data_IF_608892000479
#
_entry.id   IF_608892000479
#
_cell.length_a   1.000
_cell.length_b   1.000
_cell.length_c   1.000
_cell.angle_alpha   90.00
_cell.angle_beta   90.00
_cell.angle_gamma   90.00
#
_symmetry.space_group_name_H-M   'P 1'
#
loop_
_entity.id
_entity.type
_entity.pdbx_description
1 polymer ?
#
# COMPACT_ATOMS: atom_id res chain seq x y z
N UNK A 1 9.73 6.01 3.28
CA UNK A 1 9.18 5.52 4.31
C UNK A 1 7.71 4.96 4.63
N UNK A 2 7.27 3.94 5.44
CA UNK A 2 6.10 3.76 5.59
C UNK A 2 5.77 4.24 6.73
N UNK A 3 6.24 4.79 7.43
CA UNK A 3 5.74 5.75 9.31
C UNK A 3 5.87 7.37 8.66
N UNK A 4 6.58 7.85 7.53
CA UNK A 4 6.87 9.16 7.43
C UNK A 4 8.41 9.63 8.18
N UNK A 5 9.15 8.99 9.03
CA UNK A 5 9.76 9.33 9.81
C UNK A 5 11.56 9.12 8.71
N UNK A 6 12.09 10.23 8.56
CA UNK A 6 13.02 10.91 7.90
C UNK A 6 14.47 9.69 8.46
N UNK A 7 14.03 8.64 8.75
CA UNK A 7 15.52 7.66 9.37
C UNK A 7 16.79 7.61 8.16
N UNK A 8 16.60 7.99 7.06
CA UNK A 8 17.44 8.64 5.79
C UNK A 8 19.08 9.51 5.98
N UNK A 9 18.04 10.45 7.09
CA UNK A 9 18.62 11.64 7.45
C UNK A 9 19.99 11.01 8.77
N UNK A 10 19.76 9.60 9.38
CA UNK A 10 20.30 8.38 10.62
C UNK A 10 21.01 7.82 9.47
N UNK A 11 20.73 7.03 8.69
CA UNK A 11 21.64 5.98 7.76
C UNK A 11 21.18 6.00 6.62
N UNK A 12 22.30 5.99 5.73
CA UNK A 12 22.41 5.94 4.74
C UNK A 12 21.68 4.37 3.76
N UNK A 13 20.49 4.68 3.39
CA UNK A 13 19.84 3.07 1.94
C UNK A 13 20.35 3.02 1.25
N UNK A 14 21.69 1.95 1.05
CA UNK A 14 22.58 1.74 -0.35
C UNK A 14 21.19 1.60 -1.47
N UNK A 15 21.80 2.17 -2.63
CA UNK A 15 20.92 1.95 -3.94
C UNK A 15 21.36 0.20 -4.41
N UNK A 16 20.40 -0.76 -4.63
CA UNK A 16 20.76 -2.41 -4.75
C UNK A 16 21.53 -1.97 -6.19
N UNK A 17 22.91 -3.35 -6.27
CA UNK A 17 23.48 -3.51 -7.55
C UNK A 17 22.31 -4.65 -8.44
N UNK A 18 22.00 -4.44 -9.67
CA UNK A 18 21.19 -5.40 -10.53
C UNK A 18 21.94 -6.93 -9.91
N UNK A 19 23.65 -6.65 -10.57
CA UNK A 19 24.45 -7.91 -10.32
C UNK A 19 24.33 -8.20 -9.02
N UNK A 20 23.77 -8.16 -7.83
CA UNK A 20 23.92 -8.70 -6.54
C UNK A 20 22.62 -9.75 -6.99
N UNK A 21 21.33 -10.05 -7.78
CA UNK A 21 20.91 -10.96 -7.60
C UNK A 21 20.78 -11.68 -9.19
N UNK A 22 22.13 -11.83 -10.09
CA UNK A 22 22.73 -12.78 -10.90
C UNK A 22 23.34 -13.90 -9.98
N UNK A 23 23.15 -14.12 -9.00
CA UNK A 23 23.68 -15.22 -8.06
C UNK A 23 21.78 -16.43 -7.91
N UNK A 24 22.46 -17.40 -7.68
CA UNK A 24 21.54 -18.58 -7.47
C UNK A 24 21.21 -18.46 -5.94
N UNK A 25 19.95 -18.10 -6.02
CA UNK A 25 19.13 -18.39 -4.70
C UNK A 25 18.51 -19.79 -4.35
N UNK A 26 18.85 -20.41 -2.87
CA UNK A 26 18.66 -21.65 -2.96
C UNK A 26 16.82 -21.78 -2.40
N UNK A 27 16.73 -21.23 -1.82
CA UNK A 27 15.13 -20.94 -0.92
C UNK A 27 14.57 -19.03 -1.31
N UNK A 28 12.99 -19.46 -1.28
CA UNK A 28 12.51 -18.16 -1.20
C UNK A 28 12.58 -17.15 -0.28
N UNK A 29 12.73 -17.59 1.13
CA UNK A 29 13.30 -16.40 2.49
C UNK A 29 14.53 -16.01 1.88
N UNK A 30 15.60 -16.72 1.40
CA UNK A 30 16.79 -15.84 0.86
C UNK A 30 16.59 -14.60 0.23
N UNK A 31 15.17 -15.32 -0.99
CA UNK A 31 14.58 -14.01 -1.60
C UNK A 31 14.22 -12.93 -1.47
N UNK A 32 13.19 -13.12 -0.03
CA UNK A 32 12.76 -12.55 0.42
C UNK A 32 13.52 -11.48 1.34
N UNK A 33 14.64 -12.27 2.22
CA UNK A 33 15.78 -11.35 2.96
C UNK A 33 16.64 -9.86 2.47
N UNK A 34 16.68 -10.21 1.21
CA UNK A 34 17.47 -9.18 -0.11
C UNK A 34 15.91 -8.35 -0.74
N UNK A 35 14.89 -8.94 -0.79
CA UNK A 35 13.94 -7.98 -1.24
C UNK A 35 13.83 -6.56 -0.24
N UNK A 36 13.74 -6.86 0.64
CA UNK A 36 14.01 -5.78 1.61
C UNK A 36 14.49 -4.50 1.46
N UNK A 37 15.72 -4.72 1.00
CA UNK A 37 16.40 -3.57 1.01
C UNK A 37 16.01 -3.04 -0.40
N UNK A 38 15.88 -3.63 -1.45
CA UNK A 38 15.06 -3.22 -2.63
C UNK A 38 13.98 -2.26 -2.42
N UNK A 39 12.95 -2.72 -1.51
CA UNK A 39 11.97 -2.07 -1.40
C UNK A 39 12.05 -1.39 -0.92
N UNK A 40 12.76 -0.71 0.31
CA UNK A 40 13.42 0.48 1.08
C UNK A 40 14.18 1.75 0.45
N UNK A 41 15.25 0.90 -0.73
CA UNK A 41 15.64 2.09 -1.83
C UNK A 41 14.44 2.72 -2.51
N UNK A 42 13.62 1.66 -2.94
CA UNK A 42 12.56 1.86 -3.96
C UNK A 42 11.33 3.14 -3.51
N UNK A 43 11.08 2.87 -1.89
CA UNK A 43 10.32 3.60 -1.26
C UNK A 43 10.86 5.09 -0.83
N UNK A 44 12.17 5.00 -0.42
CA UNK A 44 13.10 6.13 -0.80
C UNK A 44 13.13 7.24 -1.94
N UNK A 45 13.41 6.09 -3.38
CA UNK A 45 13.24 6.94 -4.37
C UNK A 45 12.40 7.72 -4.81
N UNK A 46 10.89 7.05 -4.47
CA UNK A 46 9.52 7.45 -4.86
C UNK A 46 9.19 8.81 -4.01
N UNK A 47 9.57 8.34 -2.54
CA UNK A 47 9.59 9.42 -1.95
C UNK A 47 10.20 11.12 -2.63
N UNK A 48 11.50 10.94 -2.76
CA UNK A 48 12.38 12.19 -2.90
C UNK A 48 12.03 12.29 -4.51
N UNK A 49 11.08 11.44 -5.33
CA UNK A 49 10.84 11.94 -6.63
C UNK A 49 9.76 12.44 -6.17
N UNK A 50 8.50 12.26 -6.16
CA UNK A 50 6.76 12.63 -5.29
C UNK A 50 7.36 14.52 -4.83
N UNK A 51 8.16 14.45 -4.02
CA UNK A 51 8.67 15.91 -3.28
C UNK A 51 9.30 16.77 -4.60
N UNK A 52 10.33 16.23 -5.17
CA UNK A 52 10.84 17.15 -6.19
C UNK A 52 9.91 17.49 -7.23
N UNK A 53 8.45 16.65 -8.16
CA UNK A 53 7.95 16.66 -8.75
C UNK A 53 6.89 17.70 -8.11
N UNK A 54 6.19 17.45 -7.11
CA UNK A 54 5.18 18.34 -6.39
C UNK A 54 6.30 19.97 -6.06
N UNK A 55 7.53 20.24 -6.13
CA UNK A 55 8.19 21.22 -5.40
C UNK A 55 8.40 22.17 -6.97
N UNK A 56 8.49 21.26 -8.03
CA UNK A 56 8.72 21.58 -9.17
C UNK A 56 10.37 21.83 -9.40
N UNK A 57 10.90 21.11 -8.61
CA UNK A 57 12.54 20.81 -8.65
C UNK A 57 12.56 20.27 -10.38
N UNK A 58 13.85 20.39 -10.90
CA UNK A 58 14.57 19.99 -11.79
C UNK A 58 14.83 18.33 -11.79
N UNK A 59 14.15 17.40 -12.69
CA UNK A 59 14.76 15.90 -12.34
C UNK A 59 16.27 16.30 -13.33
N UNK A 60 17.17 15.55 -12.52
CA UNK A 60 18.56 15.62 -13.10
C UNK A 60 18.87 14.33 -13.29
N UNK A 61 20.29 14.44 -14.48
CA UNK A 61 20.56 12.97 -15.33
C UNK A 61 20.54 11.63 -14.38
N UNK A 62 20.99 11.92 -12.82
CA UNK A 62 21.20 10.71 -11.65
C UNK A 62 20.08 10.34 -11.27
N UNK A 63 18.66 11.46 -11.44
CA UNK A 63 17.61 10.60 -10.75
C UNK A 63 16.83 9.98 -12.13
N UNK A 64 16.91 9.73 -13.18
CA UNK A 64 17.00 8.48 -14.24
C UNK A 64 17.94 7.61 -14.53
N UNK A 65 19.12 7.99 -13.82
CA UNK A 65 20.27 6.74 -13.59
C UNK A 65 19.45 5.81 -12.60
N UNK A 66 19.46 6.41 -11.37
CA UNK A 66 19.09 5.48 -10.35
C UNK A 66 17.34 5.08 -10.31
N UNK A 67 16.55 5.71 -11.45
CA UNK A 67 15.69 4.49 -11.72
C UNK A 67 15.63 3.73 -12.50
N UNK A 68 16.72 3.80 -13.48
CA UNK A 68 16.89 2.52 -14.27
C UNK A 68 17.82 1.81 -13.27
N UNK A 69 18.74 2.01 -12.41
CA UNK A 69 19.44 0.99 -11.70
C UNK A 69 18.01 0.29 -10.95
N UNK A 70 17.55 0.79 -10.71
CA UNK A 70 16.20 0.30 -9.86
C UNK A 70 15.30 -0.37 -10.43
N UNK A 71 15.23 -0.07 -11.34
CA UNK A 71 14.30 -0.86 -12.08
C UNK A 71 14.44 -2.10 -12.72
N UNK A 72 16.45 -1.93 -13.18
CA UNK A 72 16.95 -2.92 -13.68
C UNK A 72 17.00 -4.02 -12.40
N UNK A 73 17.22 -3.51 -11.17
CA UNK A 73 17.66 -4.34 -10.37
C UNK A 73 16.27 -5.05 -9.56
N UNK A 74 15.52 -4.73 -10.12
CA UNK A 74 13.70 -5.62 -9.61
C UNK A 74 13.27 -6.32 -10.69
N UNK A 75 14.07 -5.89 -11.87
CA UNK A 75 14.32 -7.27 -13.04
C UNK A 75 14.95 -8.28 -12.94
N UNK A 76 16.27 -7.92 -12.19
CA UNK A 76 16.95 -9.20 -11.79
C UNK A 76 16.33 -9.73 -10.41
N UNK A 77 16.15 -9.65 -9.57
CA UNK A 77 15.45 -10.11 -8.89
C UNK A 77 14.15 -10.99 -8.81
N UNK A 78 13.59 -10.18 -9.81
CA UNK A 78 12.12 -11.18 -10.38
C UNK A 78 12.61 -12.09 -11.46
N UNK A 79 13.55 -11.97 -12.01
CA UNK A 79 14.28 -13.15 -12.95
C UNK A 79 14.14 -14.21 -11.78
N UNK A 80 15.06 -14.08 -10.78
CA UNK A 80 15.55 -14.81 -9.79
C UNK A 80 14.63 -15.65 -9.43
N UNK A 81 13.81 -15.04 -8.87
CA UNK A 81 12.42 -15.46 -8.35
C UNK A 81 11.73 -16.62 -9.50
N UNK A 82 11.75 -16.20 -10.94
CA UNK A 82 10.92 -16.76 -11.46
C UNK A 82 12.33 -18.08 -11.67
N UNK A 83 12.92 -18.03 -11.51
CA UNK A 83 14.05 -19.41 -11.33
C UNK A 83 13.75 -20.20 -10.60
N UNK A 84 13.61 -19.77 -9.49
CA UNK A 84 13.34 -20.53 -8.05
C UNK A 84 12.35 -21.73 -8.37
N UNK A 85 11.10 -20.55 -8.80
CA UNK A 85 9.70 -21.24 -9.37
C UNK A 85 9.74 -22.43 -10.26
N UNK A 86 10.82 -22.59 -10.76
CA UNK A 86 10.97 -22.74 -12.28
C UNK A 86 11.74 -24.14 -11.57
N UNK A 87 12.90 -24.07 -10.63
CA UNK A 87 13.55 -25.49 -10.59
C UNK A 87 12.96 -26.31 -9.61
N UNK A 88 11.83 -26.07 -9.09
CA UNK A 88 11.35 -27.49 -7.96
C UNK A 88 9.52 -27.27 -8.27
N UNK A 89 9.17 -28.39 -7.62
CA UNK A 89 8.02 -28.64 -6.96
C UNK A 89 7.75 -27.74 -5.76
N UNK A 90 6.75 -26.87 -6.17
CA UNK A 90 6.60 -25.84 -4.87
C UNK A 90 5.72 -26.24 -3.62
N UNK A 91 6.01 -26.40 -2.88
CA UNK A 91 5.04 -26.92 -1.35
C UNK A 91 4.18 -25.32 -1.50
N UNK A 92 3.03 -25.78 -1.04
CA UNK A 92 2.04 -24.68 -0.68
C UNK A 92 2.47 -23.40 -0.08
N UNK A 93 3.14 -24.02 0.72
CA UNK A 93 4.16 -22.72 1.91
C UNK A 93 4.75 -21.79 0.88
N UNK A 94 5.09 -22.18 0.31
CA UNK A 94 6.53 -21.77 -0.94
C UNK A 94 5.45 -21.20 -2.23
N UNK A 95 4.39 -21.41 -2.27
CA UNK A 95 3.52 -20.88 -3.54
C UNK A 95 2.59 -19.72 -3.17
N UNK A 96 2.48 -19.35 -1.75
CA UNK A 96 2.26 -18.57 -1.32
C UNK A 96 3.19 -17.65 -0.59
N UNK A 97 4.02 -17.83 -0.53
CA UNK A 97 5.96 -16.55 -0.08
C UNK A 97 5.86 -16.16 -1.51
N UNK A 98 6.02 -17.02 -2.56
CA UNK A 98 6.67 -16.30 -4.34
C UNK A 98 5.08 -15.63 -4.50
N UNK A 99 3.86 -15.84 -4.18
CA UNK A 99 2.98 -14.85 -4.42
C UNK A 99 2.63 -13.49 -3.63
N UNK A 100 3.30 -13.83 -2.32
CA UNK A 100 3.11 -12.32 -1.20
C UNK A 100 4.64 -11.54 -1.90
N UNK A 101 5.77 -12.17 -2.42
CA UNK A 101 6.81 -11.92 -2.80
C UNK A 101 6.89 -10.89 -4.15
N UNK A 102 5.71 -11.68 -5.18
CA UNK A 102 5.22 -10.97 -6.37
C UNK A 102 4.38 -9.78 -6.09
N UNK A 103 3.51 -9.22 -5.37
CA UNK A 103 2.82 -8.30 -4.54
C UNK A 103 3.97 -6.98 -4.04
N UNK A 104 4.46 -7.21 -3.54
CA UNK A 104 6.02 -6.63 -3.32
C UNK A 104 6.55 -5.96 -4.32
N UNK A 105 6.93 -6.84 -5.15
CA UNK A 105 7.45 -6.77 -6.45
C UNK A 105 6.60 -5.96 -7.46
N UNK A 106 5.50 -6.10 -7.93
CA UNK A 106 4.74 -5.38 -8.83
C UNK A 106 4.69 -4.28 -8.48
N UNK A 107 3.66 -3.91 -7.40
CA UNK A 107 3.74 -2.49 -6.23
C UNK A 107 4.80 -1.67 -6.00
N UNK A 108 6.04 -2.40 -6.08
CA UNK A 108 7.06 -1.04 -5.85
C UNK A 108 7.77 -0.85 -7.50
N UNK A 109 7.73 -1.47 -8.71
CA UNK A 109 7.70 -1.90 -10.11
C UNK A 109 7.03 -0.38 -10.51
N UNK A 110 5.81 -0.46 -10.47
CA UNK A 110 5.07 0.87 -10.96
C UNK A 110 5.02 1.87 -10.30
N UNK A 111 5.38 1.82 -9.15
CA UNK A 111 5.64 3.38 -8.08
C UNK A 111 7.32 3.51 -8.27
N UNK A 112 7.93 2.76 -9.39
CA UNK A 112 9.44 3.55 -9.40
C UNK A 112 9.21 4.25 -10.77
N UNK A 113 9.03 3.44 -11.95
CA UNK A 113 8.40 3.31 -13.20
C UNK A 113 7.54 4.91 -13.48
N UNK A 114 6.78 4.90 -12.61
CA UNK A 114 5.81 6.32 -12.79
C UNK A 114 6.28 7.55 -11.74
N UNK A 115 7.18 6.98 -11.20
CA UNK A 115 7.43 7.95 -9.81
C UNK A 115 8.00 9.62 -10.45
N UNK A 116 8.66 9.79 -11.43
CA UNK A 116 8.82 10.92 -11.75
C UNK A 116 7.73 11.88 -12.90
N UNK A 117 6.85 10.78 -12.85
CA UNK A 117 5.54 12.52 -13.29
C UNK A 117 4.57 12.25 -12.34
N UNK A 118 3.45 13.54 -12.56
CA UNK A 118 2.16 13.81 -12.21
C UNK A 118 0.91 13.13 -12.97
N UNK A 119 1.12 12.74 -14.40
CA UNK A 119 1.00 11.92 -15.40
C UNK A 119 0.04 10.91 -15.15
N UNK A 120 -1.07 10.49 -14.23
CA UNK A 120 -1.72 8.86 -14.20
C UNK A 120 -1.85 8.39 -15.35
N UNK A 121 -2.44 8.82 -16.23
CA UNK A 121 -2.17 7.82 -17.71
C UNK A 121 -0.68 6.76 -17.91
N UNK A 122 -0.01 7.46 -17.38
CA UNK A 122 1.05 6.31 -17.11
C UNK A 122 1.20 5.28 -16.54
N UNK A 123 0.37 5.44 -15.74
CA UNK A 123 -0.37 3.80 -14.78
C UNK A 123 -1.10 3.14 -15.61
N UNK A 124 -1.18 3.01 -16.94
CA UNK A 124 -1.76 2.32 -17.81
C UNK A 124 -0.69 1.33 -18.62
N UNK A 125 0.43 1.87 -18.79
CA UNK A 125 1.36 0.74 -19.06
C UNK A 125 1.30 -0.82 -17.99
N UNK A 126 0.92 -0.34 -16.71
CA UNK A 126 1.04 -2.07 -16.19
C UNK A 126 -0.31 -2.50 -16.02
N UNK A 127 -1.18 -2.52 -16.54
CA UNK A 127 -2.24 -2.94 -16.45
C UNK A 127 -2.26 -3.91 -16.08
N UNK A 128 -1.27 -5.12 -16.95
CA UNK A 128 -1.05 -6.27 -16.54
C UNK A 128 0.15 -6.65 -14.94
N UNK A 129 0.21 -5.58 -14.86
CA UNK A 129 0.72 -5.84 -13.07
C UNK A 129 -0.07 -5.60 -12.40
N UNK A 130 -1.08 -4.54 -12.56
CA UNK A 130 -2.35 -4.40 -11.43
C UNK A 130 -3.10 -5.69 -11.44
N UNK A 131 -3.29 -6.37 -13.23
CA UNK A 131 -3.95 -7.86 -12.48
C UNK A 131 -3.47 -8.69 -11.84
N UNK A 132 -1.83 -8.80 -12.24
CA UNK A 132 -0.86 -9.96 -11.05
C UNK A 132 -1.17 -9.50 -9.83
N UNK A 133 -1.21 -8.25 -9.27
CA UNK A 133 -1.72 -8.05 -8.04
C UNK A 133 -2.79 -8.39 -7.48
N UNK A 134 -3.54 -8.49 -8.10
CA UNK A 134 -5.30 -9.20 -8.07
C UNK A 134 -4.60 -10.23 -7.56
N UNK A 135 -4.48 -11.03 -8.92
CA UNK A 135 -4.03 -12.31 -8.91
C UNK A 135 -3.12 -13.08 -7.39
N UNK A 136 -2.43 -12.79 -7.11
CA UNK A 136 -1.18 -12.63 -6.27
C UNK A 136 -2.20 -12.32 -4.91
N UNK A 137 -2.58 -11.65 -4.99
CA UNK A 137 -3.24 -11.52 -3.69
C UNK A 137 -4.79 -12.07 -3.30
N UNK A 138 -5.51 -12.57 -4.04
CA UNK A 138 -6.58 -13.87 -4.13
C UNK A 138 -5.85 -15.03 -3.54
N UNK A 139 -4.28 -15.46 -4.13
CA UNK A 139 -3.52 -16.67 -4.09
C UNK A 139 -3.79 -16.85 -2.15
N UNK A 140 -3.04 -15.37 -1.36
CA UNK A 140 -2.55 -15.48 -0.55
C UNK A 140 -3.45 -15.00 0.84
N UNK A 141 -4.94 -14.56 0.33
CA UNK A 141 -6.43 -14.19 0.71
C UNK A 141 -7.03 -16.02 1.25
N UNK A 142 -7.02 -16.57 -0.41
CA UNK A 142 -7.34 -17.52 -0.49
C UNK A 142 -6.85 -18.86 1.07
N UNK A 143 -5.30 -18.56 1.27
CA UNK A 143 -4.93 -19.42 2.01
C UNK A 143 -4.75 -19.14 3.18
N UNK A 144 -5.00 -17.70 3.78
CA UNK A 144 -5.48 -17.16 5.05
C UNK A 144 -6.87 -17.79 5.68
N UNK A 145 -8.18 -18.57 4.90
CA UNK A 145 -8.44 -19.36 5.35
C UNK A 145 -10.18 -18.87 5.80
N UNK A 146 -10.49 -18.37 6.01
CA UNK A 146 -11.98 -18.26 6.71
C UNK A 146 -12.29 -18.65 7.64
N UNK A 147 -12.47 -17.82 8.07
CA UNK A 147 -12.66 -18.11 10.23
C UNK A 147 -11.42 -18.92 10.90
N UNK A 148 -11.07 -18.70 11.60
CA UNK A 148 -10.01 -18.78 12.81
C UNK A 148 -10.58 -19.43 13.94
N UNK A 149 -10.70 -20.79 14.32
CA UNK A 149 -11.31 -21.55 15.53
C UNK A 149 -10.42 -21.01 16.61
N UNK A 150 -11.51 -20.66 17.17
CA UNK A 150 -11.18 -19.92 18.88
C UNK A 150 -10.05 -20.37 19.39
N UNK A 151 -8.75 -20.61 19.60
CA UNK A 151 -7.73 -21.35 20.20
C UNK A 151 -8.26 -21.09 21.72
N UNK A 152 -7.76 -22.14 22.62
CA UNK A 152 -7.60 -22.28 23.91
C UNK A 152 -7.25 -20.90 24.62
N UNK A 153 -7.92 -19.59 25.54
CA UNK A 153 -6.90 -18.85 26.01
C UNK A 153 -6.62 -19.31 27.50
N UNK A 154 -4.95 -19.32 27.01
CA UNK A 154 -3.94 -19.16 27.95
C UNK A 154 -4.61 -18.38 29.57
N UNK A 155 -4.40 -18.70 30.63
CA UNK A 155 -4.90 -18.20 31.56
C UNK A 155 -3.66 -16.95 32.40
N UNK A 156 -3.11 -16.24 31.47
CA UNK A 156 -1.73 -14.82 31.95
C UNK A 156 -2.71 -13.51 32.62
N UNK A 157 -2.74 -13.86 33.97
CA UNK A 157 -2.60 -12.99 35.01
C UNK A 157 -2.30 -11.62 35.00
N UNK A 158 -3.05 -10.55 34.23
CA UNK A 158 -2.75 -9.38 35.25
C UNK A 158 -3.58 -9.05 36.35
N UNK A 159 -2.94 -8.23 37.89
CA UNK A 159 -3.47 -8.04 38.99
C UNK A 159 -3.60 -6.33 38.73
N UNK A 160 -4.38 -5.37 39.13
CA UNK A 160 -4.44 -4.01 39.62
C UNK A 160 -4.11 -3.03 38.16
N UNK A 161 -4.80 -2.18 38.48
CA UNK A 161 -5.30 -1.38 39.68
C UNK A 161 -6.66 -0.15 39.26
N UNK A 162 -7.58 0.35 39.63
CA UNK A 162 -8.53 0.20 41.25
C UNK A 162 -9.84 0.28 40.75
N UNK A 163 -10.13 0.22 41.60
CA UNK A 163 -12.08 0.75 42.29
C UNK A 163 -12.28 2.53 42.10
N UNK A 164 -13.05 2.33 41.84
CA UNK A 164 -14.67 3.14 42.90
C UNK A 164 -15.79 3.55 41.88
N UNK A 165 -16.88 2.81 41.74
CA UNK A 165 -18.25 2.95 42.11
C UNK A 165 -19.07 1.78 42.03
N UNK A 166 -19.93 1.59 42.10
CA UNK A 166 -20.96 0.27 42.16
C UNK A 166 -21.98 0.88 42.87
N UNK A 167 -23.25 0.92 42.06
CA UNK A 167 -24.69 0.32 42.30
C UNK A 167 -25.20 -0.16 41.60
N UNK A 168 -25.85 -1.76 41.62
CA UNK A 168 -26.18 -2.77 41.51
C UNK A 168 -27.52 -2.02 40.64
N UNK A 169 -27.74 -3.40 39.75
CA UNK A 169 -29.20 -3.59 38.89
C UNK A 169 -29.00 -4.95 38.29
N UNK A 170 -29.74 -6.09 38.76
CA UNK A 170 -29.64 -7.14 38.32
C UNK A 170 -30.69 -7.40 37.04
N UNK A 171 -30.49 -8.02 36.03
CA UNK A 171 -31.31 -8.22 35.03
C UNK A 171 -30.97 -9.17 33.86
N UNK A 172 -30.99 -10.71 33.38
CA UNK A 172 -31.22 -11.33 32.54
C UNK A 172 -30.13 -11.34 31.26
N UNK A 173 -29.46 -12.40 31.33
CA UNK A 173 -29.43 -13.12 29.99
C UNK A 173 -28.49 -12.85 28.53
N UNK A 174 -27.47 -11.64 28.76
CA UNK A 174 -27.10 -11.18 27.74
C UNK A 174 -25.90 -12.47 27.55
N UNK A 175 -26.26 -13.24 25.97
CA UNK A 175 -25.42 -14.23 25.60
C UNK A 175 -23.79 -13.15 25.27
N UNK A 176 -22.75 -13.98 25.68
CA UNK A 176 -21.40 -14.24 25.53
C UNK A 176 -21.03 -14.19 24.07
N UNK A 177 -21.44 -13.00 23.48
CA UNK A 177 -20.74 -12.62 21.67
C UNK A 177 -19.00 -12.20 21.98
N UNK A 178 -18.00 -13.10 22.40
CA UNK A 178 -16.93 -13.24 22.17
C UNK A 178 -16.57 -12.11 20.80
N UNK A 179 -15.86 -10.51 21.38
CA UNK A 179 -15.32 -10.21 19.95
C UNK A 179 -14.33 -11.11 19.61
N UNK A 180 -14.11 -11.53 18.51
CA UNK A 180 -13.05 -11.85 17.76
C UNK A 180 -12.22 -10.97 18.15
N UNK A 181 -10.70 -11.60 19.07
CA UNK A 181 -9.35 -10.64 18.63
C UNK A 181 -9.14 -10.12 17.72
N UNK A 182 -8.90 -8.64 17.51
CA UNK A 182 -8.49 -8.26 15.79
C UNK A 182 -7.33 -8.69 15.55
N UNK A 183 -7.40 -9.66 14.34
CA UNK A 183 -6.64 -9.87 13.36
C UNK A 183 -5.61 -9.03 13.04
N UNK A 184 -4.26 -9.37 13.45
CA UNK A 184 -3.16 -8.66 12.89
C UNK A 184 -2.16 -8.88 12.90
N UNK A 185 -1.15 -8.41 11.51
CA UNK A 185 0.00 -8.90 11.48
C UNK A 185 1.04 -7.75 11.28
N UNK A 186 2.15 -8.12 11.24
CA UNK A 186 3.05 -7.26 11.27
C UNK A 186 3.98 -6.96 9.37
N UNK A 187 3.53 -8.34 8.91
CA UNK A 187 4.05 -8.37 7.58
C UNK A 187 2.98 -7.82 6.75
N UNK A 188 3.28 -6.76 5.97
CA UNK A 188 2.91 -5.51 4.95
C UNK A 188 2.65 -6.14 3.48
N UNK A 189 2.04 -6.84 3.40
CA UNK A 189 2.03 -7.67 1.91
C UNK A 189 0.84 -7.53 1.29
N UNK A 190 -0.65 -6.94 1.50
CA UNK A 190 -1.77 -7.49 0.96
C UNK A 190 -2.73 -6.10 0.85
N UNK A 191 -3.03 -5.88 1.81
CA UNK A 191 -3.75 -4.28 1.84
C UNK A 191 -3.10 -3.43 1.02
N UNK A 192 -2.10 -3.23 1.48
CA UNK A 192 -1.65 -2.04 0.55
C UNK A 192 -1.07 -2.34 -1.23
N UNK A 193 -1.10 -3.12 -1.40
CA UNK A 193 -0.96 -2.92 -2.53
C UNK A 193 -2.43 -3.32 -3.50
N UNK A 194 -3.41 -3.95 -2.77
CA UNK A 194 -4.64 -3.87 -2.79
C UNK A 194 -5.23 -2.51 -3.41
N UNK A 195 -4.94 -1.97 -2.22
CA UNK A 195 -5.40 -0.56 -2.49
C UNK A 195 -4.82 0.32 -3.28
N UNK A 196 -3.76 0.19 -3.78
CA UNK A 196 -2.68 1.16 -4.60
C UNK A 196 -3.08 0.43 -5.94
N UNK A 197 -3.79 -0.91 -6.01
CA UNK A 197 -4.50 -1.18 -7.49
C UNK A 197 -5.81 -0.53 -7.64
N UNK A 198 -6.83 -0.59 -6.50
CA UNK A 198 -8.18 0.15 -6.11
C UNK A 198 -8.36 1.42 -6.64
N UNK A 199 -6.78 2.84 -6.20
CA UNK A 199 -7.00 3.73 -6.19
C UNK A 199 -5.77 4.29 -7.60
N UNK A 200 -4.99 3.56 -7.80
CA UNK A 200 -4.03 4.03 -9.32
C UNK A 200 -3.99 3.57 -10.26
N UNK A 201 -5.01 2.04 -10.14
CA UNK A 201 -5.35 1.18 -11.89
C UNK A 201 -6.48 2.17 -12.45
N UNK A 202 -6.59 2.53 -13.72
CA UNK A 202 -7.25 3.44 -14.60
C UNK A 202 -8.31 2.26 -15.14
N UNK A 203 -8.62 1.00 -14.86
CA UNK A 203 -9.20 -0.17 -16.08
C UNK A 203 -10.69 -0.67 -14.75
N UNK A 204 -11.80 -0.22 -15.22
CA UNK A 204 -12.54 -0.23 -13.64
C UNK A 204 -13.23 -1.30 -13.25
N UNK A 205 -13.12 -2.94 -13.92
CA UNK A 205 -12.87 -3.91 -13.54
C UNK A 205 -12.47 -4.46 -12.53
N UNK A 206 -11.02 -4.02 -12.56
CA UNK A 206 -9.32 -4.53 -12.00
C UNK A 206 -9.54 -3.48 -10.55
N UNK A 207 -9.77 -2.26 -10.71
CA UNK A 207 -10.30 -1.38 -9.35
C UNK A 207 -11.39 -2.28 -8.77
N UNK A 208 -12.33 -2.73 -8.84
CA UNK A 208 -13.52 -3.34 -8.49
C UNK A 208 -12.85 -4.60 -8.17
N UNK A 209 -12.23 -5.75 -8.27
CA UNK A 209 -11.57 -6.76 -8.15
C UNK A 209 -10.99 -6.77 -6.80
N UNK A 210 -10.25 -5.65 -6.92
CA UNK A 210 -9.25 -5.46 -5.71
C UNK A 210 -10.14 -4.85 -4.59
N UNK A 211 -10.90 -3.96 -4.65
CA UNK A 211 -11.85 -3.54 -3.99
C UNK A 211 -12.77 -4.81 -3.26
N UNK A 212 -13.37 -5.82 -3.99
CA UNK A 212 -13.73 -7.17 -3.37
C UNK A 212 -13.28 -7.76 -2.60
N UNK A 213 -11.45 -8.07 -2.90
CA UNK A 213 -10.14 -8.41 -2.29
C UNK A 213 -10.42 -8.48 -1.04
N UNK A 214 -10.51 -6.88 -1.19
CA UNK A 214 -10.02 -5.80 0.53
C UNK A 214 -11.43 -6.12 1.48
N UNK A 215 -12.43 -6.64 0.67
CA UNK A 215 -13.83 -6.96 1.22
C UNK A 215 -13.74 -8.15 1.62
N UNK A 216 -12.98 -8.85 1.56
CA UNK A 216 -12.80 -10.68 2.18
C UNK A 216 -12.39 -10.57 3.49
N UNK A 217 -11.98 -9.23 4.01
CA UNK A 217 -11.70 -8.85 5.82
C UNK A 217 -10.14 -9.87 5.52
N UNK A 218 -9.40 -9.50 4.88
CA UNK A 218 -7.66 -10.13 5.13
C UNK A 218 -7.31 -9.20 6.64
N UNK A 219 -6.55 -9.96 7.30
CA UNK A 219 -5.49 -9.28 8.76
C UNK A 219 -5.35 -8.16 8.48
N UNK A 220 -5.24 -7.05 9.25
CA UNK A 220 -4.94 -5.42 9.55
C UNK A 220 -3.25 -5.69 9.79
N UNK A 221 -2.85 -5.43 8.79
CA UNK A 221 -1.33 -4.90 8.21
C UNK A 221 -0.83 -3.80 8.88
N UNK A 222 0.20 -3.47 10.15
CA UNK A 222 0.58 -2.15 11.14
C UNK A 222 -0.25 -0.89 11.04
N UNK A 223 -0.37 0.16 10.11
CA UNK A 223 -1.84 0.99 9.75
C UNK A 223 -2.70 0.46 8.83
N UNK A 224 -2.58 -0.47 8.05
CA UNK A 224 -3.51 -0.46 7.04
C UNK A 224 -4.46 -1.46 7.50
N UNK A 225 -5.65 -0.87 7.92
CA UNK A 225 -7.37 -1.41 8.30
C UNK A 225 -8.03 -1.38 7.12
N UNK A 226 -8.60 -2.67 6.82
CA UNK A 226 -9.37 -2.63 5.62
C UNK A 226 -10.45 -1.90 5.84
N UNK A 227 -11.52 -1.62 6.62
CA UNK A 227 -12.46 -0.71 6.14
C UNK A 227 -11.76 1.00 5.85
N UNK A 228 -10.71 1.33 6.43
CA UNK A 228 -10.27 2.42 5.93
C UNK A 228 -9.95 2.27 4.72
N UNK A 229 -9.30 1.92 4.31
CA UNK A 229 -9.01 1.18 2.48
C UNK A 229 -10.05 1.12 1.81
N UNK A 230 -11.03 0.94 2.18
CA UNK A 230 -12.24 0.56 1.59
C UNK A 230 -13.13 2.00 0.92
N UNK A 231 -12.94 2.07 2.08
CA UNK A 231 -13.84 3.42 2.28
C UNK A 231 -13.21 5.04 1.52
N UNK A 232 -11.36 5.04 1.28
CA UNK A 232 -10.97 5.72 0.85
C UNK A 232 -11.17 5.08 -0.68
N UNK A 233 -10.64 3.48 -1.43
CA UNK A 233 -11.01 3.41 -2.33
C UNK A 233 -11.88 3.49 -3.13
N UNK A 234 -12.91 3.19 -2.54
CA UNK A 234 -14.82 3.85 -3.04
C UNK A 234 -14.71 4.97 -3.45
N UNK A 235 -13.92 6.11 -2.27
CA UNK A 235 -14.12 7.51 -2.96
C UNK A 235 -13.54 7.81 -4.18
N UNK A 236 -12.25 7.09 -4.25
CA UNK A 236 -10.94 7.75 -5.44
C UNK A 236 -12.05 6.76 -6.43
N UNK A 237 -12.73 5.96 -6.63
CA UNK A 237 -13.07 5.84 -7.35
C UNK A 237 -14.90 6.03 -8.15
N UNK A 238 -15.20 6.98 -7.01
CA UNK A 238 -16.49 7.63 -6.96
C UNK A 238 -16.01 9.24 -7.85
N UNK A 239 -14.79 9.69 -7.14
CA UNK A 239 -14.34 11.00 -8.10
C UNK A 239 -14.07 10.91 -9.45
N UNK A 240 -13.16 9.38 -9.54
CA UNK A 240 -11.86 9.34 -10.64
C UNK A 240 -12.85 8.80 -12.07
N UNK A 241 -14.05 8.24 -11.80
CA UNK A 241 -15.08 7.61 -12.63
C UNK A 241 -16.30 8.66 -13.49
N UNK A 242 -16.51 9.98 -12.42
CA UNK A 242 -17.00 10.70 -12.49
C UNK A 242 -16.60 11.37 -13.99
N UNK A 243 -15.81 11.40 -14.70
CA UNK A 243 -15.27 11.84 -15.84
C UNK A 243 -14.69 10.89 -16.46
N UNK A 244 -15.32 10.30 -17.52
CA UNK A 244 -14.26 9.39 -18.39
C UNK A 244 -13.92 9.93 -19.65
N UNK A 245 -12.99 9.22 -19.81
CA UNK A 245 -12.20 9.33 -21.07
C UNK A 245 -13.20 8.73 -22.24
N UNK A 246 -13.52 9.70 -23.55
CA UNK A 246 -14.64 8.97 -24.40
C UNK A 246 -14.27 7.92 -25.91
N UNK A 247 -12.68 7.62 -25.18
CA UNK A 247 -11.96 6.88 -26.28
C UNK A 247 -12.07 5.46 -25.85
N UNK A 248 -11.84 5.42 -24.35
CA UNK A 248 -11.19 3.98 -23.59
C UNK A 248 -12.38 3.99 -22.88
N UNK A 249 -13.40 4.55 -22.01
CA UNK A 249 -14.46 4.36 -21.25
C UNK A 249 -13.81 4.47 -19.88
N UNK A 250 -12.62 4.91 -19.50
CA UNK A 250 -11.39 4.72 -18.18
C UNK A 250 -11.82 6.04 -17.82
N UNK A 251 -11.61 6.30 -16.29
CA UNK A 251 -11.71 7.59 -15.89
C UNK A 251 -10.22 8.95 -16.63
N UNK A 252 -10.69 9.73 -17.36
CA UNK A 252 -10.29 10.74 -17.78
C UNK A 252 -9.40 11.68 -16.83
N UNK A 253 -7.59 12.33 -17.45
CA UNK A 253 -6.66 12.48 -16.88
C UNK A 253 -7.20 13.89 -15.34
N UNK A 254 -8.04 14.27 -16.35
CA UNK A 254 -8.27 15.65 -15.46
C UNK A 254 -9.15 15.26 -14.21
N UNK A 255 -9.52 14.06 -14.09
CA UNK A 255 -10.27 13.80 -12.92
C UNK A 255 -9.64 12.72 -12.03
N UNK A 256 -8.57 12.61 -12.42
CA UNK A 256 -7.14 11.89 -11.85
C UNK A 256 -6.93 12.27 -10.22
N UNK A 257 -6.40 11.51 -9.63
CA UNK A 257 -5.63 11.74 -8.07
C UNK A 257 -4.61 12.02 -7.74
N UNK A 258 -3.60 12.78 -7.54
CA UNK A 258 -2.35 12.95 -7.09
C UNK A 258 -1.93 11.77 -6.08
N UNK A 259 -3.33 12.51 -4.85
CA UNK A 259 -2.88 12.13 -3.66
C UNK A 259 -4.55 11.75 -2.95
N UNK A 260 -4.91 10.90 -1.99
CA UNK A 260 -5.88 10.35 -1.57
C UNK A 260 -4.98 9.96 0.22
N UNK A 261 -5.25 10.98 0.63
CA UNK A 261 -4.53 10.49 2.17
C UNK A 261 -5.10 10.62 3.57
N UNK A 262 -5.27 9.62 4.52
CA UNK A 262 -5.98 9.85 5.41
C UNK A 262 -5.54 10.65 7.01
N UNK A 263 -6.29 10.77 7.15
CA UNK A 263 -5.24 11.94 9.07
C UNK A 263 -4.70 11.03 10.04
N UNK A 264 -4.73 9.30 9.59
CA UNK A 264 -4.17 8.36 10.74
C UNK A 264 -4.76 7.91 11.65
N UNK A 265 -5.77 8.65 12.00
CA UNK A 265 -6.91 8.45 13.54
C UNK A 265 -7.86 7.25 13.57
N UNK A 266 -7.87 6.60 11.87
CA UNK A 266 -8.82 5.76 11.71
C UNK A 266 -10.63 6.29 11.81
N UNK A 267 -11.38 5.02 11.52
CA UNK A 267 -12.51 5.23 12.04
C UNK A 267 -12.91 5.39 13.61
N UNK A 268 -12.42 6.45 14.59
CA UNK A 268 -12.57 6.96 15.71
C UNK A 268 -14.20 6.84 15.54
N UNK A 269 -14.58 7.86 14.49
CA UNK A 269 -16.44 7.94 14.74
C UNK A 269 -17.05 7.26 13.61
N UNK A 270 -16.73 6.49 13.23
CA UNK A 270 -17.09 6.17 11.85
C UNK A 270 -17.24 6.72 10.83
N UNK A 271 -16.30 8.11 11.02
CA UNK A 271 -15.63 8.59 9.47
C UNK A 271 -14.34 9.00 9.66
N UNK A 272 -13.79 8.93 8.70
CA UNK A 272 -12.24 9.10 8.29
C UNK A 272 -11.98 10.61 7.73
N UNK A 273 -11.17 11.16 8.27
CA UNK A 273 -11.08 12.53 7.37
C UNK A 273 -9.71 11.88 6.80
N UNK A 274 -10.00 12.82 5.27
CA UNK A 274 -9.17 12.21 3.97
C UNK A 274 -8.75 13.52 3.29
N UNK A 275 -7.82 13.86 2.92
CA UNK A 275 -6.90 15.48 2.26
C UNK A 275 -6.86 14.56 0.51
N UNK A 276 -7.28 15.16 -0.18
CA UNK A 276 -7.11 14.42 -2.05
C UNK A 276 -6.76 15.81 -2.90
N UNK A 277 -6.24 15.60 -3.75
CA UNK A 277 -5.62 16.66 -4.83
C UNK A 277 -5.73 15.82 -6.39
N UNK A 278 -6.22 16.57 -7.07
CA UNK A 278 -5.97 15.94 -8.32
C UNK A 278 -4.37 16.07 -9.16
N UNK A 279 -4.22 15.01 -9.72
CA UNK A 279 -2.74 15.40 -10.75
C UNK A 279 -2.89 16.91 -11.62
N UNK A 280 -3.88 17.41 -12.20
CA UNK A 280 -4.16 18.44 -12.91
C UNK A 280 -3.35 19.83 -12.10
N UNK A 281 -4.04 19.56 -10.82
CA UNK A 281 -4.15 20.67 -9.84
C UNK A 281 -2.31 20.80 -9.03
N UNK A 282 -1.45 19.27 -9.38
CA UNK A 282 -0.49 19.28 -8.23
C UNK A 282 0.29 19.58 -10.08
N UNK A 283 0.17 19.42 -11.23
CA UNK A 283 0.81 20.14 -12.23
C UNK A 283 0.67 21.69 -12.63
N UNK A 284 -0.32 22.15 -11.89
CA UNK A 284 -0.27 23.68 -11.88
C UNK A 284 -0.19 24.52 -11.07
N UNK A 285 -0.34 24.08 -9.86
CA UNK A 285 -0.29 24.74 -8.50
C UNK A 285 1.24 25.45 -8.71
N UNK A 286 1.44 26.74 -7.85
CA UNK A 286 2.59 27.31 -7.55
C UNK A 286 3.14 26.79 -6.32
N UNK A 287 4.89 26.15 -6.21
CA UNK A 287 5.08 25.51 -5.16
C UNK A 287 5.13 26.73 -4.22
N UNK A 288 5.24 26.28 -2.77
CA UNK A 288 5.08 27.09 -1.53
C UNK A 288 6.23 27.58 -0.47
N UNK A 289 6.67 28.14 -0.03
CA UNK A 289 7.54 28.00 0.82
C UNK A 289 7.60 27.13 2.07
N UNK A 290 6.21 26.26 2.55
CA UNK A 290 6.25 25.17 3.29
C UNK A 290 5.65 24.20 2.66
N UNK A 291 5.86 24.10 1.66
CA UNK A 291 5.68 22.76 0.79
C UNK A 291 6.58 21.98 1.35
N UNK A 292 7.97 21.85 2.06
CA UNK A 292 8.97 21.22 2.49
C UNK A 292 8.58 21.13 4.18
N UNK A 293 7.65 21.33 4.51
CA UNK A 293 7.34 21.62 5.77
C UNK A 293 6.73 20.15 6.71
N UNK A 294 7.38 19.64 7.75
CA UNK A 294 6.50 18.46 8.18
C UNK A 294 5.04 18.91 8.16
N UNK A 295 4.24 17.67 8.16
CA UNK A 295 3.05 17.79 7.83
C UNK A 295 2.38 17.72 9.63
N UNK A 296 1.47 18.60 9.89
CA UNK A 296 1.16 19.00 11.38
C UNK A 296 -0.55 18.67 10.97
N UNK A 297 -1.44 17.51 11.24
CA UNK A 297 -2.96 17.39 11.32
C UNK A 297 -3.02 17.87 9.90
N UNK A 298 -4.26 18.05 9.42
CA UNK A 298 -5.56 18.27 8.25
C UNK A 298 -4.58 19.26 7.10
N UNK A 299 -3.79 20.13 7.41
CA UNK A 299 -3.19 21.63 7.08
C UNK A 299 -2.25 20.76 6.28
N UNK A 300 -2.17 20.36 4.88
CA UNK A 300 -1.60 19.66 4.17
C UNK A 300 -0.97 20.60 2.90
N UNK A 301 0.36 20.51 2.71
CA UNK A 301 0.76 21.53 1.40
C UNK A 301 0.22 20.91 -0.12
N UNK A 302 0.19 19.67 0.33
CA UNK A 302 -0.28 18.59 -0.94
C UNK A 302 -1.55 17.82 -0.88
N UNK A 303 -2.13 18.74 -0.18
CA UNK A 303 -4.03 18.99 -0.73
C UNK A 303 -4.35 20.02 -1.11
N UNK A 304 -5.36 19.37 -2.29
CA UNK A 304 -6.34 20.66 -2.90
C UNK A 304 -7.60 20.75 -1.54
N UNK A 305 -7.76 19.61 -1.13
CA UNK A 305 -9.34 19.92 -0.24
C UNK A 305 -9.33 18.88 0.67
N UNK A 306 -9.73 18.48 1.59
CA UNK A 306 -10.24 17.41 2.80
C UNK A 306 -11.97 17.09 2.70
N UNK A 307 -11.93 16.34 3.20
CA UNK A 307 -13.34 15.73 3.40
C UNK A 307 -13.37 14.49 4.53
N UNK A 308 -14.58 14.57 5.22
CA UNK A 308 -14.70 13.48 6.06
C UNK A 308 -16.03 12.44 5.69
N UNK A 309 -14.61 11.19 5.17
CA UNK A 309 -15.70 9.93 4.57
C UNK A 309 -16.26 9.05 5.21
N UNK A 310 -17.25 8.09 5.19
CA UNK A 310 -17.81 7.31 6.11
C UNK A 310 -19.23 7.29 5.83
#
# INVERSE_FOLDING_TARGET
MLFGAPIEDLFEIPTPDPSSYDVPFSTFYELQMVSFQLRNASALFARTMATKIFVKAPLTPDDFARQSQLLEAHRSWHRALQKLELAAFLTHEEEIMAASLKLGYYSTYILIDCAMSLRQSNLDAHLEYFKAINHNAKIVIDSMGIATPPLPVSSGTRKGLSRKNAVALKGAGSKNTVRPGAHFTFEISVIPPLHYVATRCRHPLVRREAVALLKTNPPREGLWDVDTHIAVANRVIEIEESILDPTTGWPAEASRLWCSVHDGKGYSDGKILVTFAFAEWAEHRAPQADDLRPVNGADRSDAQWAEKIG
#
